data_IF_302185707401
#
_entry.id   IF_302185707401
#
_cell.length_a   1.000
_cell.length_b   1.000
_cell.length_c   1.000
_cell.angle_alpha   90.00
_cell.angle_beta   90.00
_cell.angle_gamma   90.00
#
_symmetry.space_group_name_H-M   'P 1'
#
loop_
_entity.id
_entity.type
_entity.pdbx_description
1 polymer ?
#
# COMPACT_ATOMS: atom_id res chain seq x y z
N UNK A 1 28.06 7.58 3.01
CA UNK A 1 27.79 7.66 4.50
C UNK A 1 28.11 9.06 5.13
N UNK A 2 27.15 9.71 5.67
CA UNK A 2 27.50 11.06 5.66
C UNK A 2 27.88 11.39 7.54
N UNK A 3 29.07 12.22 7.67
CA UNK A 3 29.94 12.23 8.89
C UNK A 3 29.12 13.51 9.77
N UNK A 4 29.74 12.70 11.08
CA UNK A 4 28.93 13.81 12.42
C UNK A 4 29.95 15.43 11.84
N UNK A 5 28.80 16.20 12.38
CA UNK A 5 29.39 17.71 12.24
C UNK A 5 30.02 18.16 10.21
N UNK A 6 28.74 17.66 9.51
CA UNK A 6 28.02 17.69 7.89
C UNK A 6 27.08 18.49 8.19
N UNK A 7 27.31 19.86 7.61
CA UNK A 7 26.22 20.49 7.19
C UNK A 7 25.21 21.02 6.24
N UNK A 8 24.00 20.06 6.17
CA UNK A 8 23.49 20.07 4.77
C UNK A 8 22.59 21.47 4.67
N UNK A 9 22.52 21.99 3.36
CA UNK A 9 21.68 23.21 3.16
C UNK A 9 22.08 24.48 3.85
N UNK A 10 23.27 24.97 4.44
CA UNK A 10 24.23 25.66 5.62
C UNK A 10 22.92 25.70 6.74
N UNK A 11 21.71 24.76 7.39
CA UNK A 11 20.93 24.66 8.00
C UNK A 11 20.93 23.50 8.63
N UNK A 12 21.14 21.92 8.35
CA UNK A 12 21.03 21.08 9.20
C UNK A 12 22.29 20.49 9.97
N UNK A 13 23.19 20.38 11.08
CA UNK A 13 24.31 19.66 11.28
C UNK A 13 24.20 18.60 11.44
N UNK A 14 24.26 17.36 11.23
CA UNK A 14 24.51 15.82 10.83
C UNK A 14 24.84 15.48 12.39
N UNK A 15 24.31 15.09 13.43
CA UNK A 15 24.84 14.63 15.05
C UNK A 15 25.01 13.18 14.81
N UNK A 16 24.13 12.40 14.06
CA UNK A 16 24.38 10.71 14.13
C UNK A 16 23.42 10.20 13.58
N UNK A 17 24.00 8.72 12.91
CA UNK A 17 23.39 8.21 12.42
C UNK A 17 22.11 7.75 13.89
N UNK A 18 20.46 7.06 13.22
CA UNK A 18 19.56 6.71 14.02
C UNK A 18 19.00 6.15 13.41
N UNK A 19 19.11 5.81 12.05
CA UNK A 19 18.48 4.46 11.36
C UNK A 19 18.98 4.38 9.96
N UNK A 20 18.46 3.40 9.22
CA UNK A 20 18.90 2.38 7.90
C UNK A 20 17.99 1.76 7.53
N UNK A 21 17.55 2.43 6.11
CA UNK A 21 16.14 2.03 4.91
C UNK A 21 17.03 1.34 4.20
N UNK A 22 16.38 0.81 3.37
CA UNK A 22 16.66 -0.17 1.82
C UNK A 22 17.40 1.10 0.95
N UNK A 23 17.11 2.68 0.95
CA UNK A 23 16.85 3.61 0.35
C UNK A 23 17.66 4.68 0.49
N UNK A 24 17.17 4.52 1.91
CA UNK A 24 17.78 5.78 2.40
C UNK A 24 18.17 5.38 3.92
N UNK A 25 19.21 6.36 4.31
CA UNK A 25 19.37 6.57 5.77
C UNK A 25 19.25 7.85 6.77
N UNK A 26 18.59 7.75 8.25
CA UNK A 26 18.39 8.52 8.72
C UNK A 26 19.08 9.02 10.15
N UNK A 27 19.29 10.37 10.10
CA UNK A 27 20.20 10.88 10.78
C UNK A 27 19.46 11.83 11.55
N UNK A 28 20.01 12.05 12.62
CA UNK A 28 19.94 12.97 14.05
C UNK A 28 20.44 14.18 14.17
N UNK A 29 19.86 15.23 13.16
CA UNK A 29 20.60 16.73 13.00
C UNK A 29 19.84 17.54 13.98
N UNK A 30 21.03 18.83 14.20
CA UNK A 30 20.67 19.87 14.38
C UNK A 30 19.99 20.83 13.67
N UNK A 31 19.06 21.66 13.63
CA UNK A 31 18.54 22.83 12.95
C UNK A 31 19.15 24.12 13.38
N UNK A 32 19.84 24.56 13.24
CA UNK A 32 20.44 25.94 13.54
C UNK A 32 19.68 27.08 13.38
N UNK A 33 18.66 27.22 12.32
CA UNK A 33 18.08 28.02 11.58
C UNK A 33 16.57 28.53 13.04
N UNK A 34 16.19 27.14 13.23
CA UNK A 34 14.89 26.77 14.16
C UNK A 34 15.26 26.61 15.54
N UNK A 35 16.98 26.40 15.66
CA UNK A 35 17.39 26.04 16.92
C UNK A 35 16.94 25.00 18.17
N UNK A 36 16.34 23.80 17.04
CA UNK A 36 15.86 22.58 17.14
C UNK A 36 16.26 21.51 16.64
N UNK A 37 16.13 20.22 17.14
CA UNK A 37 16.91 18.62 16.83
C UNK A 37 15.42 18.07 15.77
N UNK A 38 15.79 17.52 14.98
CA UNK A 38 15.71 17.06 13.71
C UNK A 38 15.59 15.81 13.16
N UNK A 39 14.99 14.74 12.78
CA UNK A 39 15.37 13.65 11.82
C UNK A 39 15.40 14.30 10.62
N UNK A 40 16.58 13.46 9.96
CA UNK A 40 16.93 13.91 8.34
C UNK A 40 17.18 12.77 7.94
N UNK A 41 16.49 12.30 6.55
CA UNK A 41 16.22 11.17 5.99
C UNK A 41 17.01 11.67 4.67
N UNK A 42 17.66 10.95 4.61
CA UNK A 42 19.53 10.85 3.37
C UNK A 42 19.17 10.28 2.10
N UNK A 43 18.75 10.34 0.80
CA UNK A 43 19.01 9.39 0.16
C UNK A 43 20.25 8.75 -0.09
N UNK A 44 20.73 7.13 0.05
CA UNK A 44 21.80 6.84 -0.07
C UNK A 44 22.73 7.16 -1.79
N UNK A 45 23.72 6.97 -1.55
CA UNK A 45 24.37 7.84 -2.65
C UNK A 45 24.35 6.65 -4.12
N UNK A 46 24.30 5.22 -3.79
CA UNK A 46 24.12 4.87 -4.70
C UNK A 46 22.32 4.89 -5.58
N UNK A 47 21.87 5.33 -5.68
CA UNK A 47 20.44 5.65 -6.00
C UNK A 47 20.16 7.04 -6.38
N UNK A 48 21.19 8.02 -5.78
CA UNK A 48 21.52 9.51 -6.56
C UNK A 48 21.21 9.81 -8.12
N UNK A 49 21.71 8.46 -8.67
CA UNK A 49 21.87 9.17 -10.35
C UNK A 49 20.55 8.14 -10.78
N UNK A 50 20.08 7.75 -10.23
CA UNK A 50 18.43 7.43 -10.50
C UNK A 50 17.40 8.38 -10.50
N UNK A 51 16.68 8.71 -11.44
CA UNK A 51 15.49 9.79 -11.42
C UNK A 51 14.77 9.05 -11.08
N UNK A 52 14.36 7.95 -11.41
CA UNK A 52 12.77 6.97 -10.55
C UNK A 52 13.27 6.91 -8.97
N UNK A 53 14.39 6.49 -8.30
CA UNK A 53 13.97 6.97 -7.30
C UNK A 53 14.01 8.18 -6.37
N UNK A 54 14.79 9.01 -7.26
CA UNK A 54 14.55 10.72 -6.32
C UNK A 54 13.17 10.78 -6.57
N UNK A 55 12.80 10.74 -7.85
CA UNK A 55 11.19 10.91 -7.89
C UNK A 55 10.56 10.78 -6.85
N UNK A 56 10.60 8.89 -6.88
CA UNK A 56 9.71 8.39 -5.99
C UNK A 56 9.99 9.48 -3.99
N UNK A 57 11.37 9.38 -3.78
CA UNK A 57 11.81 9.85 -2.63
C UNK A 57 10.90 11.74 -2.50
N UNK A 58 11.08 11.77 -3.68
CA UNK A 58 10.14 13.39 -3.16
C UNK A 58 9.20 13.38 -3.20
N UNK A 59 8.00 12.68 -4.00
CA UNK A 59 6.68 12.33 -3.81
C UNK A 59 6.50 11.51 -2.54
N UNK A 60 7.14 10.67 -1.62
CA UNK A 60 6.86 10.63 -0.36
C UNK A 60 6.61 11.59 0.45
N UNK A 61 7.84 12.44 0.38
CA UNK A 61 8.04 13.64 1.35
C UNK A 61 6.80 14.79 1.14
N UNK A 62 6.49 14.84 -0.42
CA UNK A 62 5.60 15.61 -0.57
C UNK A 62 4.23 15.46 -0.05
N UNK A 63 3.79 14.25 -0.50
CA UNK A 63 2.93 13.74 0.24
C UNK A 63 2.16 14.12 1.75
N UNK A 64 3.54 13.49 2.22
CA UNK A 64 3.58 13.33 4.14
C UNK A 64 3.58 14.99 4.17
N UNK A 65 4.03 15.93 3.45
CA UNK A 65 3.90 17.22 4.21
C UNK A 65 2.68 18.08 4.42
N UNK A 66 1.66 17.28 3.72
CA UNK A 66 0.19 18.30 4.11
C UNK A 66 -0.38 17.28 4.74
N UNK A 67 -0.03 16.50 5.60
CA UNK A 67 -0.44 15.63 6.62
C UNK A 67 0.01 16.30 8.21
N UNK A 68 -0.99 16.92 8.95
CA UNK A 68 -0.44 17.34 10.14
C UNK A 68 -1.91 16.22 11.06
N UNK A 69 -0.88 15.59 11.94
CA UNK A 69 -1.77 14.93 13.18
C UNK A 69 -1.08 14.32 14.11
N UNK A 70 -1.29 14.53 15.56
CA UNK A 70 -0.11 13.42 16.54
C UNK A 70 0.28 12.11 16.65
N UNK A 71 -0.47 11.69 15.49
CA UNK A 71 -0.12 10.05 15.40
C UNK A 71 0.42 10.17 13.75
N UNK A 72 0.87 11.25 13.07
CA UNK A 72 2.13 10.96 11.98
C UNK A 72 3.28 11.92 12.27
N UNK A 73 4.24 11.60 11.80
CA UNK A 73 5.59 11.84 12.06
C UNK A 73 5.37 13.24 10.64
N UNK A 74 5.46 14.55 11.62
CA UNK A 74 5.24 15.33 10.75
C UNK A 74 6.64 15.62 9.54
N UNK A 75 6.43 16.12 8.10
CA UNK A 75 7.52 16.49 7.06
C UNK A 75 7.59 18.20 7.05
N UNK A 76 9.27 18.87 7.83
CA UNK A 76 9.02 19.95 7.67
C UNK A 76 10.00 20.30 6.41
N UNK A 77 10.23 19.74 5.34
CA UNK A 77 11.54 20.54 4.71
C UNK A 77 11.90 19.33 3.72
N UNK A 78 11.60 19.81 2.34
CA UNK A 78 12.45 18.20 1.36
C UNK A 78 13.66 19.73 0.73
N UNK A 79 14.71 18.54 0.36
CA UNK A 79 15.39 19.55 -0.54
C UNK A 79 16.65 18.79 -1.52
N UNK A 80 17.22 19.41 -1.57
CA UNK A 80 18.87 18.76 -2.67
C UNK A 80 19.76 19.39 -2.03
N UNK A 81 20.98 19.15 -1.63
CA UNK A 81 22.43 19.80 -1.25
C UNK A 81 23.80 19.53 -2.06
N UNK A 82 23.97 20.13 -3.25
CA UNK A 82 25.05 19.25 -4.35
C UNK A 82 25.05 17.61 -4.19
N UNK A 83 23.47 17.57 -4.48
CA UNK A 83 23.37 16.08 -5.11
C UNK A 83 22.74 15.11 -4.05
N UNK A 84 22.94 15.69 -2.72
CA UNK A 84 22.33 14.90 -1.44
C UNK A 84 21.19 15.55 -1.66
N UNK A 85 19.91 14.43 -1.53
CA UNK A 85 18.84 14.41 -1.76
C UNK A 85 18.37 14.47 0.14
N UNK A 86 17.56 14.86 0.60
CA UNK A 86 16.85 14.67 1.91
C UNK A 86 15.54 15.44 2.02
N UNK A 87 15.05 14.78 3.22
CA UNK A 87 13.56 14.99 3.51
C UNK A 87 13.93 15.64 5.63
N UNK A 88 13.79 16.31 5.43
CA UNK A 88 13.25 16.66 7.44
C UNK A 88 12.39 16.83 7.88
N UNK A 89 12.17 15.98 9.06
CA UNK A 89 10.51 15.23 10.31
C UNK A 89 11.29 15.24 11.27
N UNK A 90 9.99 15.25 11.50
CA UNK A 90 10.06 15.65 13.16
C UNK A 90 10.81 14.12 13.80
N UNK A 91 11.72 14.27 14.60
CA UNK A 91 12.52 13.42 15.67
C UNK A 91 12.07 13.00 16.56
N UNK A 92 11.29 11.80 16.40
CA UNK A 92 10.56 10.92 17.43
C UNK A 92 12.09 10.11 18.34
N UNK A 93 12.30 10.36 19.77
CA UNK A 93 12.61 9.99 20.85
C UNK A 93 11.90 8.69 20.80
N UNK A 94 12.52 7.65 20.69
CA UNK A 94 11.51 6.18 21.03
C UNK A 94 12.36 4.92 19.67
N UNK A 95 11.40 3.79 19.96
CA UNK A 95 11.77 2.80 19.10
C UNK A 95 10.58 2.80 18.04
N UNK A 96 10.96 1.33 17.26
CA UNK A 96 10.08 1.17 16.31
C UNK A 96 9.14 0.06 16.72
N UNK A 97 7.90 -0.29 16.47
CA UNK A 97 7.10 -1.00 17.26
C UNK A 97 7.56 -2.63 17.04
N UNK A 98 8.74 -2.70 15.87
CA UNK A 98 9.08 -4.17 15.48
C UNK A 98 10.17 -4.54 16.74
N UNK A 99 10.89 -3.24 16.75
CA UNK A 99 11.47 -3.64 17.94
C UNK A 99 10.85 -3.48 19.14
N UNK A 100 10.05 -3.09 19.47
CA UNK A 100 9.09 -3.76 20.97
C UNK A 100 8.77 -4.32 20.43
N UNK A 101 7.90 -5.05 19.65
CA UNK A 101 7.23 -6.28 19.81
C UNK A 101 8.14 -7.64 20.02
N UNK A 102 9.58 -7.20 19.11
CA UNK A 102 11.23 -8.53 18.97
C UNK A 102 11.52 -7.97 21.02
N UNK A 103 12.09 -6.95 21.42
CA UNK A 103 12.16 -7.20 22.76
C UNK A 103 11.06 -8.08 23.93
N UNK A 104 9.78 -7.66 23.61
CA UNK A 104 8.57 -8.54 24.64
C UNK A 104 8.12 -9.96 24.15
N UNK A 105 8.28 -10.09 22.94
CA UNK A 105 8.28 -11.23 22.02
C UNK A 105 6.54 -11.19 21.40
N UNK A 106 5.68 -10.92 22.66
CA UNK A 106 4.23 -10.20 21.99
C UNK A 106 3.72 -9.11 23.45
N UNK A 107 2.73 -8.30 22.48
CA UNK A 107 2.05 -7.66 23.54
C UNK A 107 0.65 -7.88 24.29
N UNK A 108 0.26 -6.91 25.29
CA UNK A 108 -0.70 -7.38 26.15
C UNK A 108 -1.63 -7.14 25.22
N UNK A 109 -3.37 -7.64 24.99
CA UNK A 109 -4.11 -6.39 24.76
C UNK A 109 -4.53 -5.58 24.19
N UNK A 110 -4.35 -4.85 25.95
CA UNK A 110 -4.11 -3.80 25.92
C UNK A 110 -3.27 -2.55 25.30
N UNK A 111 -2.21 -3.53 24.99
CA UNK A 111 -1.37 -2.91 24.52
C UNK A 111 -1.40 -2.44 23.32
N UNK A 112 -1.70 -3.50 22.97
CA UNK A 112 -1.67 -3.77 21.32
C UNK A 112 -2.75 -3.17 20.46
N UNK A 113 -4.59 -3.02 21.58
CA UNK A 113 -5.31 -2.53 21.13
C UNK A 113 -4.95 -0.64 20.99
N UNK A 114 -4.27 -0.50 22.50
CA UNK A 114 -4.06 1.27 22.23
C UNK A 114 -3.05 1.31 21.00
N UNK A 115 -2.07 0.59 20.63
CA UNK A 115 -1.61 1.09 19.62
C UNK A 115 -1.89 1.32 18.40
N UNK A 116 -2.91 0.18 17.65
CA UNK A 116 -4.26 0.19 16.44
C UNK A 116 -4.58 1.43 16.70
N UNK A 117 -5.76 1.51 17.65
CA UNK A 117 -6.15 2.84 17.72
C UNK A 117 -5.68 4.23 17.28
N UNK A 118 -4.17 4.32 17.59
CA UNK A 118 -3.29 5.34 17.53
C UNK A 118 -2.82 5.54 15.98
N UNK A 119 -2.36 3.93 15.30
CA UNK A 119 -1.98 4.01 14.00
C UNK A 119 -2.89 4.02 13.10
N UNK A 120 -4.07 3.59 13.71
CA UNK A 120 -5.75 3.61 12.84
C UNK A 120 -6.20 5.13 12.74
N UNK A 121 -5.93 6.12 14.13
CA UNK A 121 -6.25 7.62 13.82
C UNK A 121 -5.65 8.26 13.01
N UNK A 122 -4.10 7.81 12.83
CA UNK A 122 -3.19 8.52 12.06
C UNK A 122 -3.65 7.87 10.48
N UNK A 123 -4.24 6.91 10.10
CA UNK A 123 -4.17 6.40 8.74
C UNK A 123 -5.33 7.09 8.28
N UNK A 124 -6.53 7.28 9.62
CA UNK A 124 -7.80 7.61 8.87
C UNK A 124 -7.31 9.12 8.70
N UNK A 125 -6.82 9.77 9.09
CA UNK A 125 -6.33 11.12 8.96
C UNK A 125 -5.40 11.56 7.53
N UNK A 126 -4.96 10.56 7.15
CA UNK A 126 -3.69 10.22 5.57
C UNK A 126 -5.28 10.38 4.79
N UNK A 127 -6.09 9.11 4.85
CA UNK A 127 -7.54 8.63 4.24
C UNK A 127 -8.27 9.62 3.43
N UNK A 128 -8.74 10.76 4.39
CA UNK A 128 -9.34 11.88 4.64
C UNK A 128 -8.62 13.04 3.45
N UNK A 129 -7.64 13.10 3.41
CA UNK A 129 -6.83 13.53 2.28
C UNK A 129 -6.61 12.91 1.25
N UNK A 130 -7.57 12.00 0.86
CA UNK A 130 -7.12 11.00 -0.55
C UNK A 130 -5.91 10.23 -0.35
N UNK A 131 -4.90 10.40 0.83
CA UNK A 131 -3.48 9.79 0.88
C UNK A 131 -3.39 8.33 1.29
N UNK A 132 -2.97 7.56 0.85
CA UNK A 132 -2.55 6.06 1.18
C UNK A 132 -1.94 5.73 1.44
N UNK A 133 -1.52 5.22 2.58
CA UNK A 133 -0.08 4.57 2.86
C UNK A 133 0.18 3.65 2.40
N UNK A 134 0.31 2.45 1.97
CA UNK A 134 0.85 1.55 1.07
C UNK A 134 1.85 0.35 1.62
N UNK A 135 2.42 1.02 2.76
CA UNK A 135 3.48 0.17 3.24
C UNK A 135 3.06 0.13 4.73
N UNK A 136 2.30 -0.02 5.74
CA UNK A 136 1.90 0.18 7.30
C UNK A 136 2.63 -1.69 7.32
N UNK A 137 3.27 -1.16 8.32
CA UNK A 137 4.24 -2.64 8.93
C UNK A 137 5.21 -1.78 10.33
N UNK A 138 5.14 -2.85 11.17
CA UNK A 138 5.66 -2.49 12.58
C UNK A 138 6.77 -1.44 12.27
N UNK A 139 7.60 -1.71 11.45
CA UNK A 139 8.88 -1.07 11.20
C UNK A 139 8.42 0.30 10.71
N UNK A 140 7.72 1.00 10.10
CA UNK A 140 7.04 2.50 9.90
C UNK A 140 6.16 2.98 11.14
N UNK A 141 5.90 2.42 11.75
CA UNK A 141 5.39 2.55 13.39
C UNK A 141 6.56 2.66 14.75
N UNK A 142 6.29 4.12 15.07
CA UNK A 142 7.05 4.53 15.67
C UNK A 142 6.75 4.99 17.66
N UNK A 143 7.12 4.23 18.59
CA UNK A 143 6.01 4.14 19.93
C UNK A 143 7.59 5.43 20.30
N UNK A 144 6.87 6.26 21.18
CA UNK A 144 7.71 7.22 21.74
C UNK A 144 8.22 6.92 23.38
N UNK A 145 9.06 7.48 23.25
CA UNK A 145 8.95 7.42 25.54
C UNK A 145 7.94 7.79 26.37
N UNK A 146 6.96 8.87 25.76
CA UNK A 146 6.34 9.00 26.50
C UNK A 146 4.86 7.95 25.81
N UNK A 147 4.79 7.18 25.19
CA UNK A 147 3.96 6.19 24.58
C UNK A 147 3.20 6.55 23.64
N UNK A 148 3.61 7.72 23.01
CA UNK A 148 2.84 8.28 21.70
C UNK A 148 2.99 7.40 20.58
N UNK A 149 2.28 6.45 19.75
CA UNK A 149 2.55 6.28 18.52
C UNK A 149 2.63 7.32 17.44
N UNK A 150 3.48 7.13 16.31
CA UNK A 150 3.36 7.76 15.36
C UNK A 150 3.74 7.08 13.85
N UNK A 151 2.93 7.28 12.76
CA UNK A 151 3.26 6.52 11.26
C UNK A 151 4.35 6.95 10.85
N UNK A 152 5.06 6.66 10.00
CA UNK A 152 5.79 7.31 9.06
C UNK A 152 6.29 6.56 7.77
N UNK A 153 6.93 7.56 6.78
CA UNK A 153 7.06 6.72 5.87
C UNK A 153 6.17 5.72 4.99
N UNK A 154 5.02 6.92 4.47
CA UNK A 154 3.87 6.59 3.44
C UNK A 154 4.88 5.96 1.83
N UNK A 155 4.48 5.19 1.61
CA UNK A 155 5.00 3.90 0.63
C UNK A 155 3.92 4.52 -0.63
N UNK A 156 4.24 5.90 -0.81
CA UNK A 156 3.27 6.44 -2.07
C UNK A 156 4.17 5.88 -3.00
N UNK A 157 4.90 5.82 -3.09
CA UNK A 157 5.97 5.34 -4.58
C UNK A 157 5.53 4.28 -4.99
N UNK A 158 4.68 3.07 -4.22
CA UNK A 158 4.83 1.50 -4.21
C UNK A 158 3.57 1.46 -5.31
N UNK A 159 2.59 2.49 -5.60
CA UNK A 159 1.83 2.74 -6.39
C UNK A 159 2.38 2.60 -7.87
N UNK A 160 3.68 3.04 -8.53
CA UNK A 160 4.21 3.49 -9.95
C UNK A 160 5.18 2.52 -10.35
N UNK A 161 5.24 1.19 -9.53
CA UNK A 161 6.21 0.42 -10.06
C UNK A 161 5.93 -0.82 -9.93
N UNK A 162 5.08 -1.41 -11.01
CA UNK A 162 4.15 -2.48 -11.02
C UNK A 162 5.34 -3.97 -11.69
N UNK A 163 6.33 -3.76 -11.76
CA UNK A 163 7.31 -4.93 -12.43
C UNK A 163 8.69 -5.56 -11.85
N UNK A 164 8.62 -4.77 -10.08
CA UNK A 164 10.00 -5.54 -9.77
C UNK A 164 9.97 -5.70 -8.48
N UNK A 165 9.92 -7.21 -8.30
CA UNK A 165 10.20 -7.95 -6.75
C UNK A 165 11.49 -7.32 -6.38
N UNK A 166 11.90 -6.10 -6.19
CA UNK A 166 13.36 -6.26 -6.03
C UNK A 166 13.86 -6.45 -4.68
N UNK A 167 14.81 -6.83 -3.89
CA UNK A 167 15.19 -7.50 -2.38
C UNK A 167 14.88 -6.96 -1.82
N UNK A 168 14.95 -5.51 -2.37
CA UNK A 168 14.53 -4.26 -0.92
C UNK A 168 12.91 -4.35 -0.54
N UNK A 169 12.35 -5.57 -1.18
CA UNK A 169 10.60 -5.66 -0.64
C UNK A 169 10.36 -6.93 0.14
N UNK A 170 11.94 -7.41 0.62
CA UNK A 170 12.00 -8.63 1.52
C UNK A 170 10.99 -8.31 2.92
N UNK A 171 10.89 -7.33 3.77
CA UNK A 171 10.20 -6.96 5.10
C UNK A 171 8.97 -6.96 4.76
N UNK A 172 8.64 -6.25 3.58
CA UNK A 172 7.25 -5.68 3.78
C UNK A 172 6.45 -6.68 2.71
N UNK A 173 6.64 -7.69 1.66
CA UNK A 173 5.48 -8.66 1.34
C UNK A 173 5.11 -9.42 2.54
N UNK A 174 5.34 -8.97 4.10
CA UNK A 174 4.64 -10.19 4.76
C UNK A 174 3.80 -9.45 5.41
N UNK A 175 3.71 -8.31 4.76
CA UNK A 175 2.40 -7.54 5.61
C UNK A 175 1.03 -6.66 3.84
N UNK A 176 2.24 -7.36 2.99
CA UNK A 176 0.89 -6.73 1.93
C UNK A 176 -0.50 -7.75 1.28
N UNK A 177 -1.18 -6.41 1.24
CA UNK A 177 -2.72 -7.30 0.88
C UNK A 177 -2.19 -7.97 -0.48
N UNK A 178 -3.64 -8.86 -0.60
CA UNK A 178 -3.56 -9.86 -2.09
C UNK A 178 -3.60 -8.79 -2.78
N UNK A 179 -4.39 -7.85 -3.31
CA UNK A 179 -4.28 -6.74 -4.41
C UNK A 179 -3.04 -6.43 -4.54
N UNK A 180 -2.04 -5.93 -3.99
CA UNK A 180 -0.94 -5.29 -4.01
C UNK A 180 0.19 -6.19 -4.39
N UNK A 181 -0.33 -7.76 -4.11
CA UNK A 181 0.25 -8.99 -4.50
C UNK A 181 0.40 -8.97 -5.90
N UNK A 182 -0.52 -8.70 -6.33
CA UNK A 182 -1.19 -9.21 -8.04
C UNK A 182 -0.70 -7.42 -8.21
N UNK A 183 -0.40 -6.47 -8.34
CA UNK A 183 -0.11 -5.56 -8.86
C UNK A 183 -1.20 -4.94 -8.91
N UNK A 184 -2.22 -4.88 -8.63
CA UNK A 184 -3.55 -4.01 -8.53
C UNK A 184 -3.57 -2.96 -7.67
N UNK A 185 -4.91 -2.54 -7.77
CA UNK A 185 -4.89 -1.13 -7.64
C UNK A 185 -5.04 -1.30 -6.06
N UNK A 186 -4.04 -0.53 -5.66
CA UNK A 186 -4.51 -0.49 -3.72
C UNK A 186 -4.68 1.18 -3.44
N UNK A 187 -5.48 0.92 -2.35
CA UNK A 187 -6.54 1.73 -1.89
C UNK A 187 -6.56 2.05 -0.61
N UNK A 188 -7.28 2.57 0.83
CA UNK A 188 -7.54 2.56 2.09
C UNK A 188 -7.93 1.37 2.68
N UNK A 189 -8.41 0.10 1.81
CA UNK A 189 -8.68 -1.30 2.27
C UNK A 189 -7.03 -2.07 2.23
N UNK A 190 -6.28 -1.85 1.32
CA UNK A 190 -4.80 -2.14 1.56
C UNK A 190 -4.45 -1.84 2.91
N UNK A 191 -3.99 -0.98 3.19
CA UNK A 191 -3.76 -0.04 5.02
C UNK A 191 -4.41 -0.99 5.19
N UNK A 192 -5.74 -0.89 5.80
CA UNK A 192 -6.58 -1.71 6.66
C UNK A 192 -6.07 -3.42 7.08
N UNK A 193 -5.96 -4.23 5.92
CA UNK A 193 -5.15 -5.54 5.72
C UNK A 193 -3.62 -5.23 6.17
N UNK A 194 -3.17 -4.69 5.84
CA UNK A 194 -1.57 -3.77 6.47
C UNK A 194 -1.50 -4.12 8.06
N UNK A 195 -2.53 -3.04 8.76
CA UNK A 195 -2.97 -2.84 9.68
C UNK A 195 -3.34 -4.37 10.67
N UNK A 196 -3.88 -5.06 9.91
CA UNK A 196 -4.71 -6.38 10.42
C UNK A 196 -3.52 -7.41 10.68
N UNK A 197 -2.66 -7.37 9.60
CA UNK A 197 -1.08 -8.17 9.66
C UNK A 197 -0.44 -7.73 10.40
N UNK A 198 -0.32 -6.27 11.12
CA UNK A 198 0.49 -6.10 12.21
C UNK A 198 -0.07 -5.80 13.48
N UNK A 199 -1.35 -5.83 13.68
CA UNK A 199 -2.25 -6.67 14.69
C UNK A 199 -2.01 -8.17 15.04
N UNK A 200 -1.98 -8.82 14.30
CA UNK A 200 -1.98 -9.99 14.37
C UNK A 200 -0.36 -10.26 14.94
N UNK A 201 0.84 -9.42 14.86
CA UNK A 201 1.86 -9.78 14.68
C UNK A 201 1.76 -9.26 16.63
N UNK A 202 1.57 -8.32 16.50
CA UNK A 202 1.19 -7.31 17.89
C UNK A 202 1.10 -8.94 19.15
N UNK A 203 0.06 -9.30 18.79
CA UNK A 203 -0.77 -10.25 19.88
C UNK A 203 -0.12 -11.42 19.57
N UNK A 204 0.35 -12.26 18.68
CA UNK A 204 0.87 -13.17 18.82
C UNK A 204 2.76 -13.75 18.99
N UNK A 205 3.32 -12.47 18.54
CA UNK A 205 4.97 -12.23 18.20
C UNK A 205 5.53 -12.44 17.24
N UNK A 206 4.34 -12.93 15.98
CA UNK A 206 4.46 -13.43 14.72
C UNK A 206 3.93 -13.58 13.45
N UNK A 207 4.15 -12.87 12.33
CA UNK A 207 3.30 -12.86 11.36
C UNK A 207 2.63 -13.87 11.35
N UNK A 208 1.50 -13.94 9.99
CA UNK A 208 0.78 -15.40 10.07
C UNK A 208 1.09 -16.16 8.86
N UNK A 209 1.42 -15.27 7.86
CA UNK A 209 2.19 -15.81 6.54
C UNK A 209 3.66 -15.72 6.47
N UNK A 210 4.95 -16.68 6.84
CA UNK A 210 6.61 -16.92 6.65
C UNK A 210 6.56 -18.20 5.57
N UNK A 211 8.03 -17.39 4.82
CA UNK A 211 8.48 -18.29 3.73
C UNK A 211 9.90 -18.02 3.04
N UNK A 212 10.52 -19.48 2.69
CA UNK A 212 11.78 -19.12 2.15
C UNK A 212 12.20 -17.74 1.25
N UNK A 213 10.95 -17.62 0.56
CA UNK A 213 10.80 -16.58 -0.61
C UNK A 213 10.00 -15.75 -0.30
N UNK A 214 10.39 -14.20 -0.71
CA UNK A 214 9.16 -13.14 -1.27
C UNK A 214 7.86 -13.90 -1.62
N UNK A 215 8.47 -14.61 -3.23
CA UNK A 215 7.30 -15.29 -3.64
C UNK A 215 6.14 -16.05 -3.02
N UNK A 216 6.70 -17.07 -2.08
CA UNK A 216 6.22 -17.69 -1.12
C UNK A 216 5.32 -16.96 -0.40
N UNK A 217 5.92 -16.45 0.63
CA UNK A 217 4.97 -15.54 1.43
C UNK A 217 3.65 -14.74 0.57
N UNK A 218 4.28 -14.07 -0.85
CA UNK A 218 3.06 -13.23 -1.26
C UNK A 218 2.12 -14.80 -1.96
N UNK A 219 2.35 -15.54 -2.41
CA UNK A 219 1.27 -16.60 -2.64
C UNK A 219 0.51 -17.09 -1.29
N UNK A 220 0.96 -17.20 -0.21
CA UNK A 220 0.36 -17.47 0.91
C UNK A 220 -0.74 -15.88 1.32
N UNK A 221 -0.74 -14.70 1.17
CA UNK A 221 -1.30 -13.95 1.31
C UNK A 221 -2.45 -14.12 -0.07
N UNK A 222 -2.29 -14.47 -1.48
CA UNK A 222 -3.02 -14.90 -2.13
C UNK A 222 -4.21 -15.83 -1.71
N UNK A 223 -3.92 -17.09 -1.06
CA UNK A 223 -4.47 -18.46 -1.18
C UNK A 223 -4.67 -18.78 0.33
N UNK A 224 -3.74 -18.60 1.20
CA UNK A 224 -3.79 -19.05 2.16
C UNK A 224 -5.02 -18.87 3.43
N UNK A 225 -5.75 -19.53 3.99
CA UNK A 225 -6.66 -18.30 4.91
C UNK A 225 -5.61 -18.66 6.60
N UNK A 226 -5.81 -17.57 6.79
CA UNK A 226 -5.21 -17.24 8.04
C UNK A 226 -5.55 -18.16 9.16
N UNK A 227 -4.61 -18.15 9.77
CA UNK A 227 -4.92 -19.28 11.64
C UNK A 227 -5.15 -18.01 12.80
N UNK A 228 -6.41 -18.70 12.96
CA UNK A 228 -6.97 -17.53 14.20
C UNK A 228 -5.92 -17.43 14.85
N UNK A 229 -5.65 -16.16 14.87
CA UNK A 229 -4.65 -15.50 16.29
C UNK A 229 -4.58 -16.17 17.79
N UNK A 230 -5.82 -16.56 18.27
CA UNK A 230 -5.98 -17.33 19.45
C UNK A 230 -5.94 -18.39 19.39
N UNK A 231 -4.97 -18.97 18.55
CA UNK A 231 -4.29 -20.53 18.68
C UNK A 231 -3.12 -20.41 19.37
N UNK A 232 -2.29 -18.85 18.87
CA UNK A 232 -1.18 -18.53 19.17
C UNK A 232 -1.45 -17.87 20.72
N UNK A 233 -2.42 -17.18 20.58
CA UNK A 233 -2.74 -16.31 21.89
C UNK A 233 -3.96 -16.30 22.70
N UNK A 234 -4.09 -17.62 23.52
CA UNK A 234 -5.22 -18.07 24.07
C UNK A 234 -6.48 -17.14 24.66
N UNK A 235 -5.35 -16.71 25.29
CA UNK A 235 -5.95 -15.12 26.09
C UNK A 235 -7.00 -14.57 25.66
N UNK A 236 -6.68 -14.02 24.02
CA UNK A 236 -7.08 -13.08 23.23
C UNK A 236 -8.50 -12.86 23.44
N UNK A 237 -9.58 -11.76 23.67
CA UNK A 237 -10.75 -11.43 23.64
C UNK A 237 -11.21 -11.60 22.56
N UNK A 238 -12.29 -12.27 21.97
CA UNK A 238 -12.98 -12.55 20.96
C UNK A 238 -13.12 -11.38 20.22
N UNK A 239 -13.75 -10.48 20.29
CA UNK A 239 -13.82 -9.13 19.82
C UNK A 239 -12.35 -8.83 18.80
N UNK A 240 -11.45 -8.89 19.66
CA UNK A 240 -10.19 -8.39 18.94
C UNK A 240 -9.96 -9.34 17.79
N UNK A 241 -9.85 -10.65 17.73
CA UNK A 241 -9.73 -11.83 17.04
C UNK A 241 -10.62 -11.57 16.06
N UNK A 242 -11.53 -10.86 16.15
CA UNK A 242 -13.03 -10.67 15.29
C UNK A 242 -12.85 -9.87 14.58
N UNK A 243 -12.04 -8.53 15.04
CA UNK A 243 -11.52 -7.15 14.62
C UNK A 243 -10.18 -7.43 13.64
N UNK A 244 -9.04 -8.45 13.40
CA UNK A 244 -8.23 -8.83 13.07
C UNK A 244 -8.66 -9.87 12.01
N UNK A 245 -9.57 -10.46 12.07
CA UNK A 245 -9.82 -11.68 10.74
C UNK A 245 -10.66 -10.68 10.03
N UNK A 246 -11.44 -9.99 10.51
CA UNK A 246 -12.28 -9.03 9.86
C UNK A 246 -11.58 -7.99 8.40
N UNK A 247 -10.24 -6.99 9.50
CA UNK A 247 -9.65 -6.67 8.60
C UNK A 247 -7.95 -7.36 7.50
N UNK A 248 -8.16 -8.54 7.68
CA UNK A 248 -7.31 -9.70 7.04
C UNK A 248 -8.09 -10.19 6.22
N UNK A 249 -9.53 -9.68 5.51
CA UNK A 249 -9.90 -10.42 4.29
C UNK A 249 -9.26 -10.78 3.32
N UNK A 250 -9.52 -11.75 2.48
CA UNK A 250 -8.46 -11.90 1.31
C UNK A 250 -9.54 -10.53 0.37
N UNK A 251 -11.02 -10.98 0.35
CA UNK A 251 -11.80 -10.31 -0.54
C UNK A 251 -11.60 -8.49 0.04
N UNK A 252 -11.89 -7.50 -0.61
CA UNK A 252 -11.91 -5.92 -0.22
C UNK A 252 -13.41 -5.90 0.11
N UNK A 253 -13.97 -6.47 -0.35
CA UNK A 253 -15.43 -6.34 -0.04
C UNK A 253 -16.01 -6.65 1.60
N UNK A 254 -15.32 -7.86 1.65
CA UNK A 254 -15.41 -8.16 3.58
C UNK A 254 -14.62 -7.76 4.50
N UNK A 255 -13.77 -7.01 4.21
CA UNK A 255 -13.01 -6.14 4.78
C UNK A 255 -13.84 -4.96 6.17
N UNK A 256 -13.05 -4.14 6.37
CA UNK A 256 -13.68 -2.84 6.81
C UNK A 256 -13.64 -1.88 6.11
N UNK A 257 -14.64 -1.49 5.06
CA UNK A 257 -14.44 -0.01 4.71
C UNK A 257 -14.43 1.34 4.67
N UNK A 258 -13.99 1.45 5.98
CA UNK A 258 -12.81 2.58 5.85
C UNK A 258 -12.60 2.71 7.58
N UNK A 259 -11.42 3.27 7.64
CA UNK A 259 -10.39 3.52 8.93
C UNK A 259 -11.31 3.87 10.25
N UNK A 260 -12.38 4.39 9.44
CA UNK A 260 -13.38 5.06 11.00
C UNK A 260 -14.54 3.95 11.40
N UNK A 261 -14.62 3.08 11.23
CA UNK A 261 -15.08 1.65 11.46
C UNK A 261 -14.23 0.75 12.20
N UNK A 262 -13.10 0.65 11.50
CA UNK A 262 -12.24 -0.47 12.49
C UNK A 262 -11.69 0.98 13.91
N UNK A 263 -11.48 2.02 14.43
CA UNK A 263 -11.42 3.00 15.15
C UNK A 263 -12.94 2.43 16.21
N UNK A 264 -13.85 2.42 15.44
CA UNK A 264 -15.13 2.44 16.38
C UNK A 264 -15.00 0.97 17.03
N UNK A 265 -15.10 -0.13 16.07
CA UNK A 265 -14.55 -1.46 16.92
C UNK A 265 -13.90 -1.39 17.36
N UNK A 266 -12.29 -0.87 17.56
CA UNK A 266 -11.67 -1.50 18.26
C UNK A 266 -11.66 -0.36 19.99
N UNK A 267 -12.13 0.53 19.74
CA UNK A 267 -12.99 1.15 20.72
C UNK A 267 -13.75 0.46 22.01
N UNK A 268 -14.85 -0.20 20.73
CA UNK A 268 -15.72 -0.69 21.45
C UNK A 268 -14.86 -2.26 21.99
N UNK A 269 -14.43 -2.71 21.57
CA UNK A 269 -13.46 -3.59 22.10
C UNK A 269 -13.02 -3.70 23.51
N UNK A 270 -12.60 -2.66 23.96
CA UNK A 270 -11.92 -2.34 25.35
C UNK A 270 -12.92 -2.17 26.09
N UNK A 271 -14.34 -1.62 25.86
CA UNK A 271 -15.69 -2.21 26.43
C UNK A 271 -16.70 -3.20 26.48
N UNK A 272 -16.21 -4.19 25.62
CA UNK A 272 -16.67 -5.09 25.40
C UNK A 272 -16.13 -6.15 24.79
N UNK A 273 -14.95 -6.43 25.31
CA UNK A 273 -13.75 -7.62 25.03
C UNK A 273 -14.39 -8.86 24.56
N UNK A 274 -15.26 -9.40 25.10
CA UNK A 274 -16.10 -10.72 24.19
C UNK A 274 -17.24 -10.52 23.60
N UNK A 275 -17.98 -9.41 23.51
CA UNK A 275 -18.69 -8.72 22.77
C UNK A 275 -18.88 -9.74 21.15
N UNK A 276 -19.90 -9.78 20.39
CA UNK A 276 -20.20 -10.24 19.26
C UNK A 276 -20.15 -9.38 18.49
N UNK A 277 -20.28 -8.03 18.19
CA UNK A 277 -20.54 -6.69 17.31
C UNK A 277 -19.39 -6.98 16.20
N UNK A 278 -18.60 -7.58 16.03
CA UNK A 278 -18.11 -7.41 14.57
C UNK A 278 -18.46 -8.26 13.43
N UNK A 279 -19.18 -7.70 12.75
CA UNK A 279 -19.61 -8.11 11.50
C UNK A 279 -18.65 -8.92 10.61
N UNK A 280 -19.01 -10.19 10.50
CA UNK A 280 -17.70 -11.09 9.12
C UNK A 280 -19.14 -11.48 8.50
N UNK A 281 -18.52 -10.60 6.55
CA UNK A 281 -19.64 -11.57 5.93
C UNK A 281 -19.08 -13.31 6.10
N UNK A 282 -20.21 -14.06 5.76
CA UNK A 282 -19.58 -15.48 5.47
C UNK A 282 -19.88 -15.24 4.02
N UNK A 283 -18.63 -16.82 3.96
CA UNK A 283 -18.57 -17.18 2.05
C UNK A 283 -20.15 -17.68 2.04
N UNK A 284 -21.09 -18.28 2.76
CA UNK A 284 -22.05 -19.39 2.72
C UNK A 284 -23.83 -18.45 1.96
N UNK A 285 -23.22 -16.77 2.01
CA UNK A 285 -24.18 -15.85 1.69
C UNK A 285 -23.97 -15.44 0.27
N UNK A 286 -22.90 -15.90 -0.52
CA UNK A 286 -23.08 -15.37 -1.90
C UNK A 286 -23.35 -16.43 -2.80
N UNK A 287 -23.44 -17.56 -2.28
CA UNK A 287 -23.66 -18.83 -3.00
C UNK A 287 -24.95 -19.58 -2.69
N UNK A 288 -26.13 -18.48 -2.47
CA UNK A 288 -27.43 -19.49 -2.71
C UNK A 288 -27.58 -19.22 -4.00
N UNK A 289 -27.52 -20.36 -5.15
CA UNK A 289 -28.08 -21.29 -6.22
C UNK A 289 -29.37 -21.31 -5.74
N UNK A 290 -30.61 -20.22 -6.70
CA UNK A 290 -31.66 -20.08 -5.88
C UNK A 290 -31.87 -21.55 -6.39
N UNK A 291 -32.98 -22.54 -5.60
CA UNK A 291 -33.19 -23.70 -6.11
C UNK A 291 -34.26 -23.52 -6.45
N UNK A 292 -34.29 -23.50 -7.67
CA UNK A 292 -36.20 -23.26 -8.39
C UNK A 292 -37.09 -24.77 -8.06
N UNK A 293 -38.07 -24.39 -7.52
CA UNK A 293 -38.83 -25.58 -6.76
C UNK A 293 -39.37 -26.46 -7.97
N UNK A 294 -39.57 -27.63 -8.24
CA UNK A 294 -40.37 -28.19 -9.46
C UNK A 294 -41.82 -27.50 -9.90
N UNK A 295 -42.56 -26.89 -9.02
CA UNK A 295 -43.15 -26.17 -9.29
C UNK A 295 -42.90 -24.95 -9.56
N UNK A 296 -42.29 -24.51 -9.21
CA UNK A 296 -42.04 -22.67 -9.87
C UNK A 296 -41.48 -23.10 -11.55
N UNK A 297 -40.73 -24.65 -11.82
CA UNK A 297 -39.73 -24.39 -13.40
C UNK A 297 -41.37 -24.81 -13.79
N UNK A 298 -42.64 -25.85 -13.09
CA UNK A 298 -43.77 -25.67 -14.20
C UNK A 298 -44.40 -24.56 -14.53
N UNK A 299 -44.03 -23.81 -13.79
CA UNK A 299 -44.73 -22.21 -13.83
C UNK A 299 -44.05 -21.70 -14.48
N UNK A 300 -43.02 -21.78 -14.98
CA UNK A 300 -42.28 -21.42 -15.97
C UNK A 300 -42.83 -21.39 -17.47
N UNK A 301 -42.30 -22.75 -17.38
CA UNK A 301 -42.88 -23.34 -18.50
C UNK A 301 -44.24 -23.23 -19.18
N UNK A 302 -44.80 -23.05 -18.64
CA UNK A 302 -46.84 -22.26 -18.68
C UNK A 302 -46.82 -20.88 -18.75
N UNK A 303 -45.64 -19.89 -18.63
CA UNK A 303 -46.22 -18.73 -19.57
C UNK A 303 -46.23 -18.58 -20.85
N UNK A 304 -47.20 -17.84 -20.80
CA UNK A 304 -47.45 -17.64 -22.79
C UNK A 304 -46.35 -16.98 -22.95
N UNK A 305 -45.20 -17.02 -23.70
CA UNK A 305 -44.64 -16.27 -24.84
C UNK A 305 -45.13 -15.06 -24.88
N UNK A 306 -45.21 -13.64 -24.44
CA UNK A 306 -45.29 -12.48 -25.23
C UNK A 306 -44.36 -12.45 -26.05
N UNK A 307 -45.02 -12.61 -26.82
CA UNK A 307 -43.52 -12.14 -28.58
C UNK A 307 -44.04 -10.48 -28.44
N UNK A 308 -42.99 -9.81 -27.82
CA UNK A 308 -42.71 -8.62 -28.18
C UNK A 308 -42.50 -8.43 -29.71
N UNK A 309 -43.48 -8.39 -30.72
CA UNK A 309 -42.40 -7.44 -32.02
C UNK A 309 -42.66 -6.49 -31.76
N UNK A 310 -41.65 -6.08 -31.60
CA UNK A 310 -41.44 -4.73 -32.09
C UNK A 310 -40.98 -4.44 -33.70
N UNK A 311 -41.19 -3.98 -34.33
CA UNK A 311 -41.25 -3.75 -35.80
C UNK A 311 -40.07 -2.07 -35.36
N UNK A 312 -38.88 -2.15 -36.39
CA UNK A 312 -38.79 -1.18 -36.74
C UNK A 312 -39.52 -0.21 -37.77
N UNK A 313 -39.63 0.79 -37.18
CA UNK A 313 -40.15 1.83 -38.54
C UNK A 313 -39.12 2.24 -39.08
N UNK A 314 -39.17 2.53 -40.52
CA UNK A 314 -38.14 2.57 -41.50
C UNK A 314 -38.25 4.31 -41.46
N UNK A 315 -37.27 4.67 -41.41
CA UNK A 315 -37.58 6.27 -41.98
C UNK A 315 -36.46 6.53 -43.06
N UNK A 316 -37.85 6.36 -44.22
CA UNK A 316 -37.11 6.94 -45.25
C UNK A 316 -36.66 8.29 -45.22
N UNK A 317 -35.47 8.60 -45.56
CA UNK A 317 -34.96 10.09 -45.70
C UNK A 317 -34.66 10.08 -47.22
N UNK A 318 -34.91 11.38 -47.87
CA UNK A 318 -34.70 11.36 -49.53
C UNK A 318 -33.37 11.64 -49.55
N UNK A 319 -32.42 11.25 -50.38
CA UNK A 319 -31.42 11.37 -50.67
C UNK A 319 -31.86 12.60 -51.99
N UNK A 320 -31.06 14.05 -51.92
CA UNK A 320 -31.12 14.88 -53.40
C UNK A 320 -29.35 14.51 -52.99
N UNK A 321 -29.41 14.05 -54.86
CA UNK A 321 -28.48 14.26 -55.54
C UNK A 321 -28.27 16.13 -55.79
N UNK A 322 -26.57 16.08 -55.53
CA UNK A 322 -25.97 16.97 -56.68
C UNK A 322 -24.80 16.79 -56.86
N UNK A 323 -24.66 16.08 -57.87
CA UNK A 323 -23.26 15.75 -59.05
C UNK A 323 -22.13 16.81 -58.20
N UNK A 324 -21.00 16.57 -58.32
CA UNK A 324 -20.10 17.29 -58.84
C UNK A 324 -18.50 16.13 -58.72
N UNK A 325 -18.10 15.75 -60.43
CA UNK A 325 -16.58 15.02 -60.30
C UNK A 325 -15.57 15.62 -59.76
N UNK A 326 -14.52 14.56 -59.66
CA UNK A 326 -13.78 14.79 -60.25
C UNK A 326 -12.58 13.90 -59.50
N UNK A 327 -12.57 12.39 -60.29
CA UNK A 327 -10.91 12.03 -60.37
C UNK A 327 -9.22 12.86 -61.05
N UNK A 328 -8.57 12.31 -60.74
CA UNK A 328 -7.67 11.38 -60.99
C UNK A 328 -6.23 10.91 -60.51
N UNK A 329 -6.70 9.25 -61.03
CA UNK A 329 -5.55 8.13 -61.10
C UNK A 329 -4.26 8.86 -60.48
N UNK A 330 -3.94 7.44 -59.78
CA UNK A 330 -2.99 6.50 -59.64
C UNK A 330 -1.44 6.90 -60.64
N UNK A 331 -0.51 6.27 -59.32
CA UNK A 331 0.73 5.88 -59.62
C UNK A 331 1.02 4.94 -59.10
N UNK A 332 1.34 3.30 -59.00
CA UNK A 332 2.13 2.64 -57.98
C UNK A 332 3.54 2.76 -58.92
N UNK A 333 4.76 2.82 -57.61
CA UNK A 333 5.64 2.19 -58.39
C UNK A 333 6.50 1.28 -57.00
N UNK A 334 6.43 0.28 -57.49
CA UNK A 334 7.14 -0.87 -56.92
C UNK A 334 9.13 -0.72 -57.42
N UNK A 335 10.01 -1.02 -56.73
CA UNK A 335 11.67 -1.46 -56.88
C UNK A 335 12.24 -1.61 -55.59
N UNK A 336 12.18 -2.55 -55.21
CA UNK A 336 13.16 -3.94 -55.54
C UNK A 336 14.57 -3.77 -55.47
N UNK A 337 14.80 -4.59 -54.24
CA UNK A 337 16.63 -4.90 -53.53
C UNK A 337 17.74 -4.38 -54.31
N UNK A 338 18.76 -4.19 -53.45
CA UNK A 338 19.92 -4.75 -53.25
C UNK A 338 20.67 -4.33 -52.16
N UNK A 339 21.52 -5.85 -51.73
CA UNK A 339 22.67 -5.65 -51.14
C UNK A 339 23.99 -5.66 -52.02
N UNK A 340 25.40 -4.88 -51.69
CA UNK A 340 26.00 -5.87 -51.45
C UNK A 340 27.30 -5.40 -50.33
N UNK A 341 27.54 -6.75 -49.80
CA UNK A 341 28.84 -7.16 -49.98
C UNK A 341 29.98 -6.86 -49.04
N UNK A 342 30.73 -7.43 -47.98
CA UNK A 342 31.68 -7.38 -47.95
C UNK A 342 33.01 -7.30 -48.59
N UNK A 343 34.33 -6.29 -48.12
CA UNK A 343 35.79 -6.37 -48.49
C UNK A 343 36.31 -6.27 -47.11
N UNK A 344 37.06 -7.49 -47.15
CA UNK A 344 38.15 -7.38 -46.15
C UNK A 344 39.05 -6.61 -47.08
N UNK A 345 40.50 -5.62 -46.26
CA UNK A 345 41.99 -5.68 -46.49
C UNK A 345 42.81 -5.16 -45.66
N UNK A 346 43.45 -5.53 -44.20
CA UNK A 346 44.83 -5.96 -44.08
C UNK A 346 45.83 -5.11 -44.22
N UNK A 347 46.88 -4.74 -43.51
CA UNK A 347 48.27 -4.59 -43.62
C UNK A 347 48.49 -3.05 -43.56
N UNK A 348 49.21 -3.00 -42.13
CA UNK A 348 50.32 -3.19 -41.50
C UNK A 348 51.35 -1.88 -41.71
N UNK A 349 51.77 -1.92 -40.40
CA UNK A 349 52.92 -1.27 -39.74
C UNK A 349 52.93 -1.40 -38.35
#
# INVERSE_FOLDING_TARGET
MLKTGTIIAERYEILGKIGTGGMADVYKAKDHKLNRFVAVKVLKPEFREDTTFIRKFKSEAQAAAVLTHPNIVNVFDVGDDNGVYYIVMELIEGITLKEYISKKGKLSVKEATSIAIQVSMGLEAAHSHGIVHRDVKPQNIIISMDGKVKVTDFGIARAASSNTISSNVMGSVHYSSPEQVRGGYSDEKSDIYSLGITMYEMVTGKVPFDGDTTVAIAIKHLQEEIVPPSVYAPELPHSLEQIILKCTQKSVDRRYQNMEDVIADLKHSLIDPQGDFVTLTSVDNEAKTVVISDKELGEIKHMPKQITKSEPEALEEEINETDYDDEPEVKKHRKKSDKPEKKKKRGGH
#
